data_IF_738552411162
#
_entry.id   IF_738552411162
#
_cell.length_a   1.000
_cell.length_b   1.000
_cell.length_c   1.000
_cell.angle_alpha   90.00
_cell.angle_beta   90.00
_cell.angle_gamma   90.00
#
_symmetry.space_group_name_H-M   'P 1'
#
loop_
_entity.id
_entity.type
_entity.pdbx_description
1 polymer ?
#
# COMPACT_ATOMS: atom_id res chain seq x y z
N UNK A 1 -22.44 26.20 -20.53
CA UNK A 1 -23.67 26.19 -19.85
C UNK A 1 -23.30 25.85 -17.89
N UNK A 2 -23.04 26.68 -17.21
CA UNK A 2 -22.44 26.67 -15.90
C UNK A 2 -23.56 26.64 -15.21
N UNK A 3 -24.27 25.44 -14.60
CA UNK A 3 -25.16 24.99 -13.73
C UNK A 3 -24.41 24.98 -12.72
N UNK A 4 -25.38 25.46 -11.02
CA UNK A 4 -24.41 25.73 -9.59
C UNK A 4 -24.78 24.58 -9.84
N UNK A 5 -23.59 23.51 -9.31
CA UNK A 5 -23.51 22.08 -8.72
C UNK A 5 -24.76 21.60 -7.84
N UNK A 6 -25.03 20.46 -7.60
CA UNK A 6 -26.02 19.87 -6.55
C UNK A 6 -24.79 19.64 -5.30
N UNK A 7 -25.83 19.93 -3.71
CA UNK A 7 -25.34 19.12 -3.02
C UNK A 7 -25.47 17.53 -2.79
N UNK A 8 -24.01 17.05 -2.89
CA UNK A 8 -24.39 15.60 -2.66
C UNK A 8 -24.40 15.13 -1.53
N UNK A 9 -24.19 15.77 -0.07
CA UNK A 9 -24.41 15.26 1.23
C UNK A 9 -24.87 16.31 1.62
N UNK A 10 -25.77 15.99 2.79
CA UNK A 10 -26.47 16.96 4.09
C UNK A 10 -25.80 16.27 4.70
N UNK A 11 -25.17 17.38 5.89
CA UNK A 11 -24.00 17.57 6.92
C UNK A 11 -24.85 18.38 7.72
N UNK A 12 -24.43 17.71 9.34
CA UNK A 12 -24.32 18.93 10.71
C UNK A 12 -23.56 20.05 10.27
N UNK A 13 -24.34 21.33 11.16
CA UNK A 13 -23.33 22.05 11.35
C UNK A 13 -21.76 22.37 11.69
N UNK A 14 -21.03 21.26 12.04
CA UNK A 14 -19.81 21.19 11.94
C UNK A 14 -19.06 20.06 11.41
N UNK A 15 -19.62 19.38 10.76
CA UNK A 15 -19.50 18.18 10.13
C UNK A 15 -19.19 18.45 8.71
N UNK A 16 -17.89 17.96 7.83
CA UNK A 16 -17.66 17.98 6.59
C UNK A 16 -16.84 16.88 6.02
N UNK A 17 -16.54 16.52 4.51
CA UNK A 17 -15.99 15.38 4.25
C UNK A 17 -14.39 15.64 4.01
N UNK A 18 -13.85 14.44 4.91
CA UNK A 18 -13.09 14.96 5.11
C UNK A 18 -12.00 13.72 3.96
N UNK A 19 -11.96 12.66 3.54
CA UNK A 19 -11.96 11.54 2.61
C UNK A 19 -13.11 11.59 1.48
N UNK A 20 -12.38 11.64 0.17
CA UNK A 20 -13.03 11.17 -0.78
C UNK A 20 -12.03 9.76 -1.61
N UNK A 21 -12.82 8.64 -1.50
CA UNK A 21 -12.13 7.37 -1.85
C UNK A 21 -12.67 6.91 -3.63
N UNK A 22 -12.54 6.52 -4.50
CA UNK A 22 -12.64 6.04 -5.32
C UNK A 22 -12.43 4.46 -5.80
N UNK A 23 -13.27 2.93 -5.37
CA UNK A 23 -13.02 2.21 -5.39
C UNK A 23 -13.80 1.20 -6.33
N UNK A 24 -13.27 -0.07 -6.46
CA UNK A 24 -14.64 -1.25 -6.60
C UNK A 24 -14.98 -1.60 -5.60
N UNK A 25 -16.74 -1.92 -5.52
CA UNK A 25 -17.79 -2.62 -4.42
C UNK A 25 -16.76 -3.66 -3.90
N UNK A 26 -15.60 -4.04 -4.43
CA UNK A 26 -15.41 -5.68 -3.86
C UNK A 26 -13.75 -5.84 -3.41
N UNK A 27 -13.34 -4.17 -3.55
CA UNK A 27 -12.23 -3.85 -2.68
C UNK A 27 -11.91 -4.12 -1.34
N UNK A 28 -11.61 -4.74 -0.49
CA UNK A 28 -10.47 -3.88 0.89
C UNK A 28 -10.44 -2.61 1.16
N UNK A 29 -10.59 -2.02 2.50
CA UNK A 29 -10.14 -1.00 2.54
C UNK A 29 -9.72 -1.17 3.83
N UNK A 30 -8.59 -0.77 4.40
CA UNK A 30 -8.24 -0.40 5.48
C UNK A 30 -7.73 0.80 6.07
N UNK A 31 -8.79 0.81 7.08
CA UNK A 31 -8.85 1.84 8.21
C UNK A 31 -7.85 2.32 9.44
N UNK A 32 -7.06 3.23 9.21
CA UNK A 32 -5.59 3.39 10.01
C UNK A 32 -6.36 4.71 11.07
N UNK A 33 -5.98 4.32 12.37
CA UNK A 33 -6.39 5.23 13.47
C UNK A 33 -5.05 5.41 13.97
N UNK A 34 -5.54 6.81 14.78
CA UNK A 34 -4.50 7.97 14.89
C UNK A 34 -3.72 7.20 16.60
N UNK A 35 -4.37 6.18 17.16
CA UNK A 35 -3.63 5.08 17.89
C UNK A 35 -2.52 4.22 17.60
N UNK A 36 -2.80 4.16 16.47
CA UNK A 36 -1.56 3.28 15.26
C UNK A 36 -2.35 1.61 15.46
N UNK A 37 -3.56 1.21 15.26
CA UNK A 37 -4.66 0.39 14.89
C UNK A 37 -4.96 0.40 13.33
N UNK A 38 -5.18 -0.62 13.22
CA UNK A 38 -6.14 -0.43 11.51
C UNK A 38 -6.72 -1.60 11.67
N UNK A 39 -8.12 -1.13 11.32
CA UNK A 39 -9.18 -2.12 10.96
C UNK A 39 -9.50 -2.46 9.46
N UNK A 40 -10.19 -3.79 8.42
CA UNK A 40 -10.10 -4.18 7.64
C UNK A 40 -11.70 -3.67 7.14
N UNK A 41 -12.41 -3.22 6.18
CA UNK A 41 -13.64 -3.18 5.93
C UNK A 41 -13.73 -3.27 4.23
N UNK A 42 -14.45 -4.14 4.22
CA UNK A 42 -15.37 -4.60 2.89
C UNK A 42 -16.28 -3.35 1.92
N UNK A 43 -15.84 -2.86 1.22
CA UNK A 43 -16.48 -1.54 0.40
C UNK A 43 -18.20 -2.26 0.39
N UNK A 44 -18.57 -3.13 0.10
CA UNK A 44 -19.93 -3.55 0.34
C UNK A 44 -20.37 -3.64 1.55
N UNK A 45 -19.59 -3.76 2.51
CA UNK A 45 -20.13 -4.00 4.24
C UNK A 45 -20.41 -2.55 4.56
N UNK A 46 -20.22 -0.97 3.55
CA UNK A 46 -20.52 0.23 3.61
C UNK A 46 -22.08 0.16 3.07
N UNK A 47 -22.90 0.58 3.77
CA UNK A 47 -24.44 0.77 3.66
C UNK A 47 -24.78 1.74 2.31
N UNK A 48 -25.33 1.21 1.38
CA UNK A 48 -25.59 2.21 -0.21
C UNK A 48 -26.59 2.87 0.72
N UNK A 49 -26.48 4.33 0.23
CA UNK A 49 -27.42 5.77 0.67
C UNK A 49 -27.69 6.27 -0.64
N UNK A 50 -28.60 7.00 -1.08
CA UNK A 50 -28.88 7.81 -1.68
C UNK A 50 -27.94 9.20 -2.09
N UNK A 51 -27.80 10.07 -2.85
CA UNK A 51 -27.23 11.17 -2.80
C UNK A 51 -27.94 12.14 -1.91
N UNK A 52 -27.18 12.69 -0.84
CA UNK A 52 -27.74 13.29 0.06
C UNK A 52 -28.21 12.95 1.55
N UNK A 53 -28.10 11.48 1.51
CA UNK A 53 -27.92 11.07 2.97
C UNK A 53 -27.00 11.20 3.61
N UNK A 54 -27.56 11.38 5.20
CA UNK A 54 -26.22 11.53 5.82
C UNK A 54 -25.13 10.76 6.44
N UNK A 55 -25.49 10.03 5.78
CA UNK A 55 -24.39 8.82 6.08
C UNK A 55 -24.64 8.01 7.41
N UNK A 56 -23.56 7.08 7.68
CA UNK A 56 -23.63 6.20 9.13
C UNK A 56 -22.48 6.40 9.78
N UNK A 57 -22.57 6.45 11.18
CA UNK A 57 -21.29 6.99 12.07
C UNK A 57 -20.23 5.33 11.63
N UNK A 58 -18.92 5.60 11.52
CA UNK A 58 -18.09 4.43 11.51
C UNK A 58 -17.66 3.94 12.48
N UNK A 59 -18.05 4.01 13.77
CA UNK A 59 -18.28 3.10 14.86
C UNK A 59 -19.55 2.45 14.87
N UNK A 60 -20.53 2.28 13.50
CA UNK A 60 -21.51 1.09 13.72
C UNK A 60 -20.64 -0.07 12.45
N UNK A 61 -19.83 0.71 12.03
CA UNK A 61 -19.12 -0.10 10.80
C UNK A 61 -17.69 -0.91 11.51
N UNK A 62 -17.54 -0.01 12.24
CA UNK A 62 -15.50 -0.49 13.07
C UNK A 62 -15.61 -0.65 14.46
N UNK A 63 -15.80 -1.44 14.93
CA UNK A 63 -15.33 -1.80 16.67
C UNK A 63 -14.36 -0.62 17.20
N UNK A 64 -14.03 0.91 16.62
CA UNK A 64 -13.43 2.04 17.64
C UNK A 64 -13.74 1.85 18.61
N UNK A 65 -12.78 1.66 19.73
CA UNK A 65 -12.51 2.64 20.77
C UNK A 65 -13.14 3.97 21.02
N UNK A 66 -13.16 4.42 22.29
CA UNK A 66 -13.60 5.43 22.99
C UNK A 66 -12.35 6.56 22.75
N UNK A 67 -12.53 7.45 21.94
CA UNK A 67 -11.68 8.79 21.39
C UNK A 67 -11.06 8.40 20.24
N UNK A 68 -10.99 7.24 19.59
CA UNK A 68 -10.12 6.50 18.32
C UNK A 68 -10.76 6.94 17.18
N UNK A 69 -9.85 7.89 16.10
CA UNK A 69 -10.59 8.47 15.13
C UNK A 69 -9.13 8.05 14.18
N UNK A 70 -10.35 7.56 12.78
CA UNK A 70 -9.69 7.45 12.16
C UNK A 70 -9.08 8.47 10.60
N UNK A 71 -7.30 7.96 11.01
CA UNK A 71 -6.56 8.99 10.44
C UNK A 71 -6.23 9.12 8.71
N UNK A 72 -6.33 7.20 8.67
CA UNK A 72 -6.32 7.29 6.88
C UNK A 72 -6.99 6.01 6.51
N UNK A 73 -7.30 6.00 5.39
CA UNK A 73 -8.35 5.05 4.79
C UNK A 73 -7.81 4.66 3.43
N UNK A 74 -7.02 3.44 3.29
CA UNK A 74 -6.67 3.39 2.14
C UNK A 74 -7.52 2.09 1.47
N UNK A 75 -7.42 2.36 0.54
CA UNK A 75 -8.26 0.81 -0.28
C UNK A 75 -7.13 0.01 -0.80
N UNK A 76 -7.58 -1.12 -0.86
CA UNK A 76 -6.47 -2.22 -1.57
C UNK A 76 -7.44 -3.11 -2.30
N UNK A 77 -7.32 -2.88 -3.46
CA UNK A 77 -8.39 -3.51 -4.58
C UNK A 77 -8.47 -4.68 -4.94
N UNK A 78 -7.32 -5.45 -4.40
CA UNK A 78 -6.91 -6.95 -4.43
C UNK A 78 -5.97 -7.34 -3.10
N UNK A 79 -6.91 -8.02 -2.06
CA UNK A 79 -5.70 -8.79 -0.99
C UNK A 79 -4.80 -8.83 -1.49
N UNK A 80 -3.09 -8.18 -1.08
CA UNK A 80 -2.41 -8.71 -2.12
C UNK A 80 -1.85 -10.26 -1.43
N UNK A 81 -1.86 -11.06 -3.25
CA UNK A 81 -1.22 -12.13 -2.77
C UNK A 81 -0.01 -12.38 -1.96
N UNK A 82 0.06 -13.41 -1.66
CA UNK A 82 1.36 -13.26 -0.40
C UNK A 82 2.53 -12.97 -1.46
N UNK A 83 3.66 -12.74 -1.68
CA UNK A 83 4.94 -13.22 -2.51
C UNK A 83 4.76 -13.99 -3.22
N UNK A 84 5.18 -15.37 -2.16
CA UNK A 84 5.40 -16.49 -2.59
C UNK A 84 4.19 -17.54 -3.11
N UNK A 85 2.99 -16.75 -3.14
CA UNK A 85 2.11 -17.30 -4.03
C UNK A 85 2.35 -16.58 -5.78
N UNK A 86 2.35 -15.31 -5.62
CA UNK A 86 2.95 -14.46 -6.80
C UNK A 86 3.91 -14.95 -7.31
N UNK A 87 5.07 -15.41 -7.06
CA UNK A 87 6.08 -16.01 -7.85
C UNK A 87 5.42 -17.53 -8.23
N UNK A 88 4.60 -18.46 -7.51
CA UNK A 88 4.29 -19.82 -8.39
C UNK A 88 3.29 -19.76 -9.28
N UNK A 89 2.15 -18.75 -8.76
CA UNK A 89 1.37 -18.38 -10.63
C UNK A 89 2.60 -17.94 -11.82
N UNK A 90 3.29 -17.03 -11.43
CA UNK A 90 4.35 -16.90 -12.30
C UNK A 90 5.08 -17.95 -13.01
N UNK A 91 5.54 -18.81 -11.99
CA UNK A 91 6.54 -19.82 -12.36
C UNK A 91 5.64 -20.61 -13.52
N UNK A 92 4.28 -20.80 -12.71
CA UNK A 92 3.41 -21.36 -13.51
C UNK A 92 3.21 -20.91 -14.85
N UNK A 93 3.05 -20.08 -14.81
CA UNK A 93 2.68 -19.29 -15.69
C UNK A 93 3.85 -19.44 -17.30
N UNK A 94 4.88 -18.77 -16.59
CA UNK A 94 6.60 -18.95 -17.51
C UNK A 94 6.45 -20.62 -18.28
N UNK A 95 6.30 -21.69 -17.28
CA UNK A 95 6.28 -22.94 -17.50
C UNK A 95 4.85 -23.37 -18.38
N UNK A 96 4.07 -23.04 -18.55
CA UNK A 96 2.79 -23.22 -19.60
C UNK A 96 2.92 -22.86 -21.25
N UNK A 97 3.53 -21.65 -20.58
CA UNK A 97 3.87 -20.64 -22.45
C UNK A 97 5.50 -20.85 -22.25
N UNK A 98 6.36 -21.32 -21.93
CA UNK A 98 7.84 -21.47 -22.32
C UNK A 98 7.85 -21.63 -24.02
N UNK A 99 7.20 -22.04 -24.72
CA UNK A 99 7.39 -22.39 -26.63
C UNK A 99 7.27 -20.74 -27.02
N UNK A 100 5.99 -20.39 -26.48
CA UNK A 100 5.62 -19.13 -27.32
C UNK A 100 6.23 -17.98 -26.67
N UNK A 101 6.60 -17.70 -24.99
CA UNK A 101 7.74 -16.94 -24.71
C UNK A 101 9.30 -16.89 -25.09
N UNK A 102 9.46 -17.91 -25.94
CA UNK A 102 10.80 -18.02 -26.67
C UNK A 102 10.51 -17.57 -27.76
N UNK A 103 9.55 -17.36 -28.43
CA UNK A 103 9.62 -16.46 -29.97
C UNK A 103 10.11 -15.30 -29.52
N UNK A 104 10.00 -14.37 -28.26
CA UNK A 104 10.37 -13.19 -28.39
C UNK A 104 11.84 -13.29 -28.19
N UNK A 105 12.44 -12.43 -28.81
CA UNK A 105 13.72 -12.31 -28.70
C UNK A 105 14.56 -11.81 -27.60
N UNK A 106 13.81 -10.77 -26.80
CA UNK A 106 14.04 -10.44 -25.59
C UNK A 106 14.15 -11.16 -24.67
N UNK A 107 13.26 -12.14 -24.01
CA UNK A 107 12.18 -13.20 -23.28
C UNK A 107 13.46 -14.18 -23.38
N UNK A 108 13.78 -14.54 -24.70
CA UNK A 108 14.56 -15.71 -25.09
C UNK A 108 16.40 -15.61 -24.93
N UNK A 109 16.65 -14.32 -24.63
CA UNK A 109 17.55 -13.74 -24.74
C UNK A 109 18.41 -13.82 -22.88
N UNK A 110 17.11 -13.82 -22.10
CA UNK A 110 16.99 -14.36 -20.47
C UNK A 110 16.59 -15.58 -19.83
N UNK A 111 15.36 -16.34 -20.85
CA UNK A 111 15.14 -17.27 -20.32
C UNK A 111 15.94 -18.41 -19.72
N UNK A 112 17.16 -18.89 -19.64
CA UNK A 112 17.72 -19.37 -19.17
C UNK A 112 18.48 -18.76 -17.87
N UNK A 113 18.87 -17.81 -17.73
CA UNK A 113 18.87 -17.06 -16.24
C UNK A 113 17.77 -16.73 -15.34
N UNK A 114 16.42 -17.11 -16.32
CA UNK A 114 15.27 -16.96 -15.18
C UNK A 114 14.86 -18.54 -14.82
N UNK A 115 15.11 -19.39 -15.47
CA UNK A 115 14.99 -20.53 -15.27
C UNK A 115 16.08 -21.37 -14.27
N UNK A 116 17.43 -20.61 -14.06
CA UNK A 116 17.86 -21.00 -13.42
C UNK A 116 17.98 -20.26 -11.99
N UNK A 117 17.73 -18.99 -11.82
CA UNK A 117 16.94 -18.35 -10.70
C UNK A 117 15.96 -18.85 -9.93
N UNK A 118 14.47 -19.58 -10.79
CA UNK A 118 13.58 -19.99 -10.42
C UNK A 118 14.03 -21.26 -9.30
N UNK A 119 15.36 -22.13 -10.23
CA UNK A 119 15.58 -23.29 -9.33
C UNK A 119 16.11 -23.31 -8.38
N UNK A 120 16.91 -22.16 -7.90
CA UNK A 120 17.65 -21.47 -6.79
C UNK A 120 16.83 -21.36 -5.65
N UNK A 121 15.80 -20.65 -5.92
CA UNK A 121 14.64 -20.30 -4.69
C UNK A 121 13.46 -21.63 -4.35
N UNK A 122 13.98 -21.74 -3.02
CA UNK A 122 13.33 -22.52 -2.32
C UNK A 122 11.70 -21.76 -1.75
N UNK A 123 10.67 -22.88 -1.50
CA UNK A 123 9.59 -22.51 -0.72
C UNK A 123 9.56 -21.78 0.32
N UNK A 124 8.86 -20.24 0.22
CA UNK A 124 8.89 -19.65 0.77
C UNK A 124 10.12 -18.58 0.87
N UNK A 125 10.87 -18.64 -0.12
CA UNK A 125 12.44 -17.21 0.05
C UNK A 125 11.89 -16.19 -0.83
N UNK A 126 12.64 -15.08 -0.07
CA UNK A 126 12.01 -13.76 -0.86
C UNK A 126 12.72 -13.68 -2.54
N UNK A 127 12.84 -13.02 -3.16
CA UNK A 127 13.66 -12.79 -4.53
C UNK A 127 14.51 -12.17 -4.14
N UNK A 128 15.77 -12.71 -4.63
CA UNK A 128 17.27 -12.13 -5.08
C UNK A 128 17.05 -11.23 -5.28
N UNK A 129 17.96 -10.32 -5.07
CA UNK A 129 18.71 -9.25 -5.58
C UNK A 129 18.86 -9.20 -6.80
N UNK A 130 19.63 -10.58 -7.59
CA UNK A 130 19.54 -10.61 -8.79
C UNK A 130 18.63 -11.24 -9.85
N UNK A 131 17.82 -11.56 -8.84
CA UNK A 131 16.19 -11.72 -9.75
C UNK A 131 15.46 -10.52 -9.60
N UNK A 132 15.22 -9.79 -8.93
CA UNK A 132 15.15 -8.32 -8.95
C UNK A 132 15.25 -7.65 -9.64
N UNK A 133 17.07 -7.37 -10.44
CA UNK A 133 17.39 -6.93 -10.79
C UNK A 133 17.04 -7.48 -12.72
N UNK A 134 17.12 -8.84 -12.81
CA UNK A 134 16.64 -9.58 -14.15
C UNK A 134 15.29 -9.11 -14.25
N UNK A 135 14.50 -9.03 -13.59
CA UNK A 135 12.91 -8.77 -13.72
C UNK A 135 12.55 -7.06 -14.37
N UNK A 136 13.52 -6.48 -13.08
CA UNK A 136 13.57 -5.06 -13.40
C UNK A 136 14.11 -4.82 -14.98
N UNK A 137 15.07 -5.13 -15.41
CA UNK A 137 15.93 -4.92 -17.08
C UNK A 137 14.69 -5.75 -17.99
N UNK A 138 14.22 -6.88 -17.99
CA UNK A 138 13.72 -7.33 -18.95
C UNK A 138 12.03 -6.60 -18.66
N UNK A 139 11.81 -6.03 -17.56
CA UNK A 139 10.35 -5.54 -18.15
C UNK A 139 11.31 -3.62 -18.84
N UNK A 140 12.02 -3.36 -18.29
CA UNK A 140 12.35 -1.59 -19.32
C UNK A 140 12.60 -2.18 -20.28
N UNK A 141 13.37 -2.98 -21.10
CA UNK A 141 13.63 -3.97 -22.52
C UNK A 141 12.02 -4.09 -23.77
N UNK A 142 11.23 -4.88 -22.15
CA UNK A 142 9.82 -5.42 -23.22
C UNK A 142 8.87 -3.97 -23.34
N UNK A 143 8.54 -2.85 -22.56
CA UNK A 143 8.05 -1.45 -22.61
C UNK A 143 8.62 -0.67 -23.51
N UNK A 144 9.81 -0.94 -24.23
CA UNK A 144 10.46 -0.24 -25.41
C UNK A 144 9.67 -0.91 -26.59
N UNK A 145 9.16 -2.13 -26.53
CA UNK A 145 8.28 -2.81 -27.55
C UNK A 145 6.82 -2.73 -27.56
N UNK A 146 6.31 -2.41 -29.08
CA UNK A 146 5.16 -2.61 -28.91
C UNK A 146 4.70 -4.28 -28.55
N UNK A 147 3.68 -4.21 -27.37
CA UNK A 147 3.04 -5.97 -26.71
C UNK A 147 1.95 -5.74 -27.69
N UNK A 148 1.86 -6.16 -28.76
CA UNK A 148 0.68 -6.52 -29.39
C UNK A 148 -0.14 -8.49 -29.12
N UNK A 149 1.06 -8.82 -28.07
CA UNK A 149 1.21 -10.08 -28.24
C UNK A 149 0.31 -10.53 -26.78
N UNK A 150 -0.77 -11.18 -26.39
CA UNK A 150 -1.45 -10.92 -25.09
C UNK A 150 -0.63 -12.09 -24.44
N UNK A 151 0.18 -13.13 -24.55
CA UNK A 151 0.82 -13.86 -23.64
C UNK A 151 2.25 -13.05 -23.39
N UNK A 152 2.69 -12.14 -23.90
CA UNK A 152 3.88 -11.46 -23.65
C UNK A 152 3.68 -10.27 -22.98
N UNK A 153 2.72 -9.28 -23.29
CA UNK A 153 1.65 -8.43 -22.46
C UNK A 153 1.90 -8.96 -20.91
N UNK A 154 0.95 -10.01 -20.77
CA UNK A 154 0.70 -11.04 -19.35
C UNK A 154 2.04 -11.60 -18.95
N UNK A 155 3.07 -11.86 -19.45
CA UNK A 155 3.69 -12.10 -18.75
C UNK A 155 4.87 -11.11 -18.16
N UNK A 156 4.84 -9.73 -18.85
CA UNK A 156 5.11 -8.56 -18.61
C UNK A 156 4.81 -7.96 -17.28
N UNK A 157 3.75 -8.11 -17.52
CA UNK A 157 2.70 -7.17 -16.07
C UNK A 157 2.87 -8.51 -14.98
N UNK A 158 2.88 -9.53 -14.93
CA UNK A 158 3.19 -10.75 -13.91
C UNK A 158 4.77 -10.08 -13.24
N UNK A 159 5.55 -10.27 -14.05
CA UNK A 159 7.11 -9.95 -13.86
C UNK A 159 7.27 -8.26 -13.25
N UNK A 160 6.90 -7.54 -13.77
CA UNK A 160 6.26 -6.36 -13.10
C UNK A 160 5.61 -6.54 -11.71
N UNK A 161 4.66 -7.10 -11.39
CA UNK A 161 4.12 -7.00 -10.07
C UNK A 161 4.83 -8.15 -9.01
N UNK A 162 5.54 -8.92 -9.70
CA UNK A 162 6.56 -9.60 -8.79
C UNK A 162 7.73 -8.74 -8.34
N UNK A 163 8.36 -7.79 -8.93
CA UNK A 163 9.12 -6.82 -8.79
C UNK A 163 9.04 -5.69 -7.85
N UNK A 164 7.93 -5.50 -8.25
CA UNK A 164 7.04 -4.55 -6.81
C UNK A 164 6.57 -5.30 -5.30
N UNK A 165 7.32 -4.93 -4.46
CA UNK A 165 7.27 -5.03 -2.73
C UNK A 165 6.35 -3.92 -2.96
N UNK A 166 5.14 -4.04 -1.75
CA UNK A 166 4.00 -3.08 -2.05
C UNK A 166 4.35 -2.73 -0.13
N UNK A 167 3.73 -1.89 0.36
CA UNK A 167 4.78 -1.04 1.82
C UNK A 167 3.43 -0.43 2.15
N UNK A 168 3.26 -0.32 3.49
CA UNK A 168 2.32 0.47 4.14
C UNK A 168 3.80 1.70 4.70
N UNK A 169 3.86 2.59 4.56
CA UNK A 169 4.28 3.57 5.18
C UNK A 169 3.22 4.76 6.38
N UNK A 170 4.09 4.96 7.26
CA UNK A 170 3.33 5.57 8.40
C UNK A 170 4.33 6.49 8.88
N UNK A 171 3.75 7.75 9.32
CA UNK A 171 4.37 8.58 9.86
C UNK A 171 3.80 9.02 11.27
N UNK A 172 4.15 9.46 12.27
CA UNK A 172 3.66 9.77 13.38
C UNK A 172 3.98 11.53 13.91
N UNK A 173 2.69 12.21 14.60
CA UNK A 173 3.06 13.69 14.91
C UNK A 173 4.43 13.59 15.49
N UNK A 174 5.61 13.11 16.18
CA UNK A 174 6.57 13.18 16.53
C UNK A 174 7.80 13.23 15.62
N UNK A 175 7.48 12.93 14.48
CA UNK A 175 8.18 12.51 13.32
C UNK A 175 8.98 11.26 13.24
N UNK A 176 8.31 10.41 13.97
CA UNK A 176 8.31 8.65 13.76
C UNK A 176 8.10 8.27 12.75
N UNK A 177 9.12 7.76 11.38
CA UNK A 177 8.24 6.62 10.68
C UNK A 177 8.42 5.46 10.45
N UNK A 178 7.71 5.10 9.58
CA UNK A 178 7.83 3.18 9.80
C UNK A 178 7.30 2.72 8.36
N UNK A 179 7.94 1.69 7.79
CA UNK A 179 7.58 1.00 6.63
C UNK A 179 7.46 -0.75 6.73
N UNK A 180 6.27 -1.23 6.95
CA UNK A 180 5.50 -2.43 6.50
C UNK A 180 5.27 -3.14 5.24
N UNK A 181 5.54 -4.00 5.36
CA UNK A 181 4.96 -4.82 3.96
C UNK A 181 3.57 -4.92 4.03
N UNK A 182 2.79 -4.23 3.13
CA UNK A 182 1.44 -4.45 3.02
C UNK A 182 0.88 -5.89 3.30
N UNK A 183 1.78 -7.13 2.83
CA UNK A 183 1.54 -8.19 3.14
C UNK A 183 1.24 -8.28 4.89
N UNK A 184 1.62 -7.89 5.43
CA UNK A 184 1.42 -8.18 6.81
C UNK A 184 -0.26 -7.87 7.15
N UNK A 185 -0.59 -6.74 6.35
CA UNK A 185 -2.06 -6.52 6.68
C UNK A 185 -2.90 -7.13 5.85
N UNK A 186 -2.68 -8.34 5.09
CA UNK A 186 -3.56 -9.64 4.29
C UNK A 186 -4.86 -9.90 5.44
N UNK A 187 -4.66 -10.20 6.76
CA UNK A 187 -5.61 -10.84 7.61
C UNK A 187 -5.65 -10.00 8.81
N UNK A 188 -6.20 -8.69 8.78
CA UNK A 188 -6.99 -7.81 10.11
C UNK A 188 -7.92 -8.51 10.62
N UNK A 189 -7.85 -8.83 11.65
CA UNK A 189 -8.97 -9.70 12.55
C UNK A 189 -10.11 -8.57 12.81
N UNK A 190 -11.64 -8.94 12.78
CA UNK A 190 -12.75 -7.61 13.52
C UNK A 190 -12.31 -7.13 14.36
N UNK A 191 -11.38 -7.37 15.41
CA UNK A 191 -11.00 -6.25 16.47
C UNK A 191 -9.79 -5.05 15.91
N UNK A 192 -9.51 -5.15 14.60
CA UNK A 192 -7.94 -4.41 14.36
C UNK A 192 -6.98 -5.64 15.08
N UNK A 193 -5.80 -4.44 14.01
CA UNK A 193 -4.35 -4.69 14.41
C UNK A 193 -3.78 -4.11 14.67
N UNK A 194 -2.80 -4.33 15.92
CA UNK A 194 -1.66 -2.95 16.06
C UNK A 194 -1.06 -3.13 14.42
N UNK A 195 -0.89 -1.68 14.18
CA UNK A 195 -0.15 -1.36 12.82
C UNK A 195 1.59 -0.85 13.40
N UNK A 196 1.34 -0.03 14.34
CA UNK A 196 2.90 0.91 14.79
C UNK A 196 2.24 1.04 16.41
N UNK A 197 3.44 0.71 16.99
CA UNK A 197 3.43 0.78 18.55
C UNK A 197 3.95 2.25 18.80
N UNK A 198 2.82 3.14 18.90
CA UNK A 198 3.06 4.87 19.33
C UNK A 198 3.62 4.71 20.63
N UNK A 199 5.14 6.24 21.05
CA UNK A 199 5.33 6.52 22.39
C UNK A 199 3.89 7.22 22.70
N UNK A 200 4.20 7.31 24.70
CA UNK A 200 3.28 7.89 24.94
C UNK A 200 2.90 9.77 24.24
N UNK A 201 1.37 9.93 24.04
CA UNK A 201 1.26 11.08 23.69
C UNK A 201 1.47 11.26 22.39
N UNK A 202 2.40 10.35 21.64
CA UNK A 202 2.40 10.36 20.16
C UNK A 202 1.07 10.04 19.06
N UNK A 203 1.31 10.61 17.64
CA UNK A 203 -0.26 10.06 17.19
C UNK A 203 0.38 9.58 15.90
N UNK A 204 -0.58 8.60 15.34
CA UNK A 204 -0.44 8.52 13.69
C UNK A 204 -1.04 9.56 13.73
N UNK A 205 -0.11 10.28 12.21
CA UNK A 205 -0.72 11.42 11.32
C UNK A 205 -1.23 10.96 9.66
N UNK A 206 -0.20 10.19 9.29
CA UNK A 206 -0.19 9.50 7.45
C UNK A 206 0.11 8.45 7.49
N UNK A 207 -0.80 8.10 6.60
CA UNK A 207 -0.22 6.11 5.77
C UNK A 207 -0.52 6.60 4.58
N UNK A 208 0.50 5.96 3.95
CA UNK A 208 0.62 5.39 2.81
C UNK A 208 0.56 4.10 1.90
N UNK A 209 0.43 3.71 0.85
CA UNK A 209 0.97 2.95 0.25
C UNK A 209 2.18 3.18 -1.08
N UNK A 210 3.13 2.54 -1.04
CA UNK A 210 4.41 2.56 -1.32
C UNK A 210 4.63 1.27 -2.43
N UNK A 211 5.62 1.84 -3.35
CA UNK A 211 5.89 0.24 -4.13
C UNK A 211 7.30 -0.19 -4.12
N UNK A 212 8.21 0.57 -2.90
CA UNK A 212 9.79 0.02 -2.79
C UNK A 212 10.49 1.49 -3.33
N UNK A 213 9.79 2.28 -4.10
CA UNK A 213 10.46 3.46 -5.32
C UNK A 213 10.30 5.28 -4.75
N UNK A 214 9.72 4.68 -3.85
CA UNK A 214 8.70 6.32 -3.74
C UNK A 214 9.98 7.66 -2.59
N UNK A 215 9.54 8.77 -3.29
CA UNK A 215 10.13 9.59 -2.29
C UNK A 215 9.28 10.00 -1.74
N UNK A 216 9.65 9.99 0.14
CA UNK A 216 8.87 10.48 1.16
C UNK A 216 9.31 11.53 1.58
N UNK A 217 7.87 12.53 1.62
CA UNK A 217 8.21 14.28 2.40
C UNK A 217 7.18 14.23 3.20
N UNK A 218 8.10 15.15 4.26
CA UNK A 218 7.68 15.17 5.85
C UNK A 218 7.52 16.51 5.88
N UNK A 219 6.31 17.27 6.32
CA UNK A 219 6.58 18.92 6.46
C UNK A 219 5.69 19.03 8.34
N UNK A 220 6.67 19.57 8.60
CA UNK A 220 6.66 20.62 10.15
C UNK A 220 5.32 21.38 10.21
N UNK A 221 4.67 21.56 11.14
CA UNK A 221 3.91 23.07 11.22
C UNK A 221 4.35 23.93 11.85
N UNK A 222 5.82 24.27 11.54
CA UNK A 222 6.90 25.27 11.95
C UNK A 222 7.35 25.36 10.49
N UNK A 223 6.61 25.11 9.37
CA UNK A 223 7.27 25.09 8.09
C UNK A 223 8.88 24.67 7.70
N UNK A 224 8.61 23.77 8.13
CA UNK A 224 10.32 22.56 7.80
C UNK A 224 9.41 21.53 6.87
N UNK A 225 10.92 21.05 5.68
CA UNK A 225 10.35 20.19 4.60
C UNK A 225 11.88 19.20 5.12
N UNK A 226 11.45 18.03 4.52
CA UNK A 226 12.47 17.16 4.32
C UNK A 226 11.73 16.59 3.34
N UNK A 227 13.09 15.75 2.41
CA UNK A 227 12.61 14.26 1.66
C UNK A 227 13.36 13.64 1.48
N UNK A 228 13.20 12.01 1.83
CA UNK A 228 14.09 10.79 1.33
C UNK A 228 13.32 9.74 0.98
N UNK A 229 14.26 9.30 0.53
CA UNK A 229 13.84 7.65 -0.39
C UNK A 229 13.54 6.80 0.57
N UNK A 230 12.06 6.29 0.07
CA UNK A 230 11.30 5.15 1.23
C UNK A 230 12.65 3.95 1.50
N UNK A 231 13.18 3.97 1.16
CA UNK A 231 14.59 2.54 0.91
C UNK A 231 15.25 2.99 2.55
N UNK A 232 15.69 4.62 2.31
CA UNK A 232 16.12 5.00 3.53
C UNK A 232 15.62 4.69 5.34
N UNK A 233 14.33 3.86 4.81
CA UNK A 233 13.93 3.13 5.82
C UNK A 233 13.48 1.77 5.52
N UNK A 234 14.04 0.98 6.81
CA UNK A 234 14.33 -0.62 6.34
C UNK A 234 13.05 -0.69 6.79
N UNK A 235 12.24 -1.75 6.45
CA UNK A 235 10.87 -2.76 6.40
C UNK A 235 10.98 -3.10 7.69
N UNK A 236 9.97 -3.14 8.63
CA UNK A 236 10.26 -3.45 9.91
C UNK A 236 8.20 -4.43 10.06
N UNK A 237 8.52 -5.06 10.95
CA UNK A 237 7.42 -5.84 11.37
C UNK A 237 6.11 -4.86 12.23
N UNK A 238 4.97 -5.80 11.68
CA UNK A 238 3.85 -4.58 12.89
C UNK A 238 4.20 -3.71 14.12
N UNK A 239 4.49 -4.37 15.25
CA UNK A 239 4.78 -4.48 16.37
C UNK A 239 6.24 -3.75 17.26
N UNK A 240 6.87 -3.02 15.56
CA UNK A 240 8.07 -2.02 15.93
C UNK A 240 7.20 -0.87 16.03
N UNK A 241 8.45 -0.08 16.81
CA UNK A 241 7.78 1.63 16.77
C UNK A 241 8.19 2.65 15.97
N UNK A 242 8.95 2.09 14.89
CA UNK A 242 9.68 2.76 13.62
C UNK A 242 10.92 3.59 14.70
N UNK A 243 11.16 4.72 13.22
CA UNK A 243 12.88 5.36 13.29
C UNK A 243 12.17 6.42 13.22
N UNK A 244 13.38 7.43 13.09
CA UNK A 244 13.31 8.64 13.23
C UNK A 244 13.58 9.16 11.70
N UNK A 245 11.92 9.87 11.30
CA UNK A 245 12.03 10.18 9.82
C UNK A 245 12.37 11.89 9.79
N UNK A 246 11.81 12.65 11.04
CA UNK A 246 12.21 14.22 10.91
C UNK A 246 12.03 14.18 12.18
N UNK A 247 13.26 15.43 12.61
CA UNK A 247 13.07 15.90 13.83
C UNK A 247 12.34 17.16 14.06
N UNK A 248 10.88 16.31 14.74
CA UNK A 248 10.07 17.51 15.03
C UNK A 248 10.08 18.37 16.43
N UNK A 249 10.57 19.63 16.50
CA UNK A 249 10.62 20.26 17.81
C UNK A 249 9.44 20.35 18.36
N UNK A 250 8.98 19.66 19.34
CA UNK A 250 7.85 19.84 20.45
C UNK A 250 7.93 20.70 20.90
N UNK A 251 7.59 22.11 20.74
CA UNK A 251 7.36 23.58 21.47
C UNK A 251 6.97 23.09 22.76
N UNK A 252 7.43 23.18 24.17
CA UNK A 252 6.65 22.56 25.55
C UNK A 252 4.89 23.67 25.33
N UNK A 253 4.25 22.75 25.91
CA UNK A 253 2.82 23.95 26.06
C UNK A 253 3.11 24.86 26.50
N UNK A 254 3.27 26.38 25.69
CA UNK A 254 2.92 27.71 26.59
C UNK A 254 1.86 27.42 27.44
N UNK A 255 2.03 27.13 29.07
CA UNK A 255 1.10 27.24 29.81
C UNK A 255 0.58 28.76 29.69
N UNK A 256 -0.42 29.45 29.41
CA UNK A 256 -0.96 30.55 29.87
C UNK A 256 -2.31 30.00 30.74
#
# INVERSE_FOLDING_TARGET
RGGRGKSATSMKEDDYVQHLIVTSNHATVLCFTDVGKVYRLKVFEVPQASRGAKGRPMVNLLPLEANETITAILPVIDAPKKFTERLADFRSYVKANAAHLQTNAIIAAHYAELEAAFAELADGDDLSDALRVQLKQLGVELSATDLDDEIIAEFASQAEALRKNYYVFMATASGTVKRVELEQFSNVRSNGLRAIELNEEDTLIGVAITDGEQQIMLFSNEGKAIRFAETDVRSMGRAAKGVRGMRASFGSPHVE
#
